data_IF_359196907668
#
_entry.id   IF_359196907668
#
_cell.length_a   1.000
_cell.length_b   1.000
_cell.length_c   1.000
_cell.angle_alpha   90.00
_cell.angle_beta   90.00
_cell.angle_gamma   90.00
#
_symmetry.space_group_name_H-M   'P 1'
#
loop_
_entity.id
_entity.type
_entity.pdbx_description
1 polymer ?
2 non-polymer ?
3 non-polymer ?
4 water ?
#
# COMPACT_ATOMS: atom_id res chain seq x y z
N UNK A 7 -24.42 10.44 5.37
CA UNK A 7 -23.13 9.98 4.78
C UNK A 7 -23.21 8.52 4.34
N UNK A 8 -22.50 8.19 3.26
CA UNK A 8 -22.49 6.83 2.74
C UNK A 8 -21.48 6.06 3.60
N UNK A 9 -21.95 5.01 4.28
CA UNK A 9 -21.06 4.23 5.13
C UNK A 9 -20.24 3.19 4.36
N UNK A 10 -18.93 3.36 4.35
CA UNK A 10 -18.05 2.43 3.66
C UNK A 10 -17.90 1.16 4.49
N UNK A 11 -18.06 0.01 3.84
CA UNK A 11 -17.96 -1.30 4.46
C UNK A 11 -16.58 -1.59 5.04
N UNK A 12 -16.47 -1.68 6.39
CA UNK A 12 -15.19 -1.95 7.05
C UNK A 12 -14.58 -3.31 6.69
N UNK A 13 -15.40 -4.24 6.21
CA UNK A 13 -14.92 -5.57 5.84
C UNK A 13 -14.44 -5.68 4.39
N UNK A 14 -14.65 -4.62 3.61
CA UNK A 14 -14.24 -4.61 2.22
C UNK A 14 -14.74 -5.80 1.43
N UNK A 15 -15.97 -6.23 1.73
CA UNK A 15 -16.58 -7.38 1.08
C UNK A 15 -16.85 -7.29 -0.43
N UNK A 16 -17.04 -6.10 -0.96
CA UNK A 16 -17.32 -5.97 -2.39
C UNK A 16 -16.87 -4.60 -2.89
N UNK A 17 -15.56 -4.44 -3.06
CA UNK A 17 -15.02 -3.16 -3.52
C UNK A 17 -15.42 -2.76 -4.93
N UNK A 18 -15.72 -3.72 -5.80
CA UNK A 18 -16.11 -3.39 -7.17
C UNK A 18 -17.45 -2.64 -7.15
N UNK A 19 -18.39 -3.12 -6.35
CA UNK A 19 -19.68 -2.47 -6.26
C UNK A 19 -19.46 -1.12 -5.58
N UNK A 20 -18.57 -1.11 -4.59
CA UNK A 20 -18.27 0.13 -3.87
C UNK A 20 -17.78 1.20 -4.84
N UNK A 21 -16.95 0.82 -5.81
CA UNK A 21 -16.42 1.79 -6.78
C UNK A 21 -17.59 2.49 -7.47
N UNK A 22 -18.54 1.69 -7.95
CA UNK A 22 -19.70 2.23 -8.64
C UNK A 22 -20.56 3.11 -7.75
N UNK A 23 -20.82 2.65 -6.53
CA UNK A 23 -21.63 3.41 -5.60
C UNK A 23 -21.02 4.77 -5.30
N UNK A 24 -19.70 4.81 -5.10
CA UNK A 24 -19.04 6.06 -4.82
C UNK A 24 -19.06 6.99 -6.02
N UNK A 25 -18.72 6.47 -7.19
CA UNK A 25 -18.72 7.30 -8.39
C UNK A 25 -20.13 7.79 -8.77
N UNK A 26 -21.14 7.14 -8.22
CA UNK A 26 -22.54 7.49 -8.49
C UNK A 26 -22.81 8.89 -7.91
N UNK A 27 -22.01 9.29 -6.92
CA UNK A 27 -22.20 10.60 -6.30
C UNK A 27 -21.49 11.75 -6.99
N UNK A 28 -20.90 11.48 -8.15
CA UNK A 28 -20.19 12.53 -8.86
C UNK A 28 -18.73 12.54 -8.45
N UNK A 29 -18.02 13.66 -8.66
CA UNK A 29 -16.60 13.76 -8.30
C UNK A 29 -16.28 13.50 -6.84
N UNK A 30 -17.19 13.85 -5.94
CA UNK A 30 -16.97 13.64 -4.51
C UNK A 30 -18.25 13.29 -3.77
N UNK A 31 -18.11 12.53 -2.70
CA UNK A 31 -19.25 12.11 -1.89
C UNK A 31 -18.89 12.10 -0.42
N UNK A 32 -19.80 12.57 0.42
CA UNK A 32 -19.61 12.62 1.86
C UNK A 32 -19.81 11.18 2.34
N UNK A 33 -18.79 10.59 2.93
CA UNK A 33 -18.89 9.21 3.41
C UNK A 33 -18.50 9.06 4.88
N UNK A 34 -18.74 7.87 5.41
CA UNK A 34 -18.41 7.57 6.79
C UNK A 34 -17.34 6.48 6.78
N UNK A 35 -16.22 6.76 7.43
CA UNK A 35 -15.11 5.80 7.50
C UNK A 35 -14.95 5.45 8.98
N UNK A 36 -15.58 4.35 9.38
CA UNK A 36 -15.51 3.89 10.76
C UNK A 36 -15.87 4.97 11.79
N UNK A 37 -16.92 5.73 11.49
CA UNK A 37 -17.34 6.78 12.41
C UNK A 37 -16.89 8.20 12.10
N UNK A 38 -15.94 8.34 11.19
CA UNK A 38 -15.46 9.67 10.81
C UNK A 38 -15.99 10.01 9.43
N UNK A 39 -16.66 11.15 9.31
CA UNK A 39 -17.21 11.56 8.02
C UNK A 39 -16.19 12.38 7.24
N UNK A 40 -16.07 12.09 5.95
CA UNK A 40 -15.13 12.80 5.11
C UNK A 40 -15.57 12.80 3.66
N UNK A 41 -14.91 13.64 2.87
CA UNK A 41 -15.22 13.73 1.46
C UNK A 41 -14.41 12.71 0.69
N UNK A 42 -15.07 11.69 0.15
CA UNK A 42 -14.37 10.67 -0.63
C UNK A 42 -14.30 11.31 -2.00
N UNK A 43 -13.10 11.39 -2.58
CA UNK A 43 -12.96 11.99 -3.90
C UNK A 43 -12.45 10.91 -4.86
N UNK A 44 -13.18 10.69 -5.96
CA UNK A 44 -12.76 9.67 -6.93
C UNK A 44 -12.60 10.19 -8.35
N UNK A 45 -12.71 11.51 -8.53
CA UNK A 45 -12.56 12.14 -9.84
C UNK A 45 -11.04 12.40 -9.85
N UNK A 46 -10.27 11.68 -10.69
CA UNK A 46 -8.82 11.86 -10.74
C UNK A 46 -8.33 13.28 -11.03
N UNK A 47 -9.07 14.04 -11.84
CA UNK A 47 -8.66 15.40 -12.16
C UNK A 47 -8.71 16.21 -10.87
N UNK A 48 -9.84 16.14 -10.18
CA UNK A 48 -10.02 16.85 -8.93
C UNK A 48 -9.04 16.35 -7.88
N UNK A 49 -8.88 15.03 -7.81
CA UNK A 49 -7.96 14.46 -6.83
C UNK A 49 -6.54 14.99 -7.03
N UNK A 50 -6.06 15.00 -8.27
CA UNK A 50 -4.71 15.51 -8.54
C UNK A 50 -4.56 16.97 -8.15
N UNK A 51 -5.63 17.75 -8.30
CA UNK A 51 -5.58 19.16 -7.94
C UNK A 51 -5.48 19.27 -6.42
N UNK A 52 -6.29 18.48 -5.72
CA UNK A 52 -6.27 18.52 -4.25
C UNK A 52 -4.92 18.05 -3.71
N UNK A 53 -4.36 17.02 -4.35
CA UNK A 53 -3.08 16.46 -3.93
C UNK A 53 -1.86 17.33 -4.23
N UNK A 54 -2.05 18.46 -4.91
CA UNK A 54 -0.94 19.36 -5.23
C UNK A 54 -1.23 20.78 -4.76
N UNK A 55 -2.33 20.95 -4.04
CA UNK A 55 -2.71 22.26 -3.54
C UNK A 55 -2.18 22.58 -2.15
N UNK A 56 -1.82 23.83 -1.95
CA UNK A 56 -1.29 24.27 -0.67
C UNK A 56 -2.44 24.31 0.34
N UNK A 57 -3.68 24.29 -0.16
CA UNK A 57 -4.85 24.31 0.71
C UNK A 57 -5.34 22.97 1.24
N UNK A 58 -4.57 21.92 0.99
CA UNK A 58 -4.92 20.58 1.45
C UNK A 58 -3.74 20.08 2.26
N UNK A 59 -4.01 19.43 3.39
CA UNK A 59 -2.94 18.92 4.25
C UNK A 59 -3.18 17.55 4.88
N UNK A 60 -2.09 16.90 5.25
CA UNK A 60 -2.13 15.59 5.89
C UNK A 60 -1.80 15.75 7.37
N UNK A 61 -1.54 16.99 7.79
CA UNK A 61 -1.20 17.29 9.18
C UNK A 61 -2.46 17.55 10.00
N UNK A 62 -2.99 16.49 10.61
CA UNK A 62 -4.20 16.58 11.43
C UNK A 62 -4.02 17.49 12.64
N UNK A 63 -2.88 17.36 13.31
CA UNK A 63 -2.58 18.17 14.48
C UNK A 63 -2.73 19.66 14.17
N UNK A 64 -2.24 20.08 13.02
CA UNK A 64 -2.33 21.49 12.64
C UNK A 64 -3.58 21.90 11.86
N UNK A 65 -4.12 21.01 11.03
CA UNK A 65 -5.29 21.36 10.25
C UNK A 65 -6.63 20.65 10.44
N UNK A 66 -6.74 19.77 11.43
CA UNK A 66 -8.01 19.06 11.65
C UNK A 66 -8.48 19.37 13.08
N UNK A 67 -9.42 20.33 13.22
CA UNK A 67 -9.96 20.73 14.52
C UNK A 67 -10.50 19.59 15.37
N UNK A 68 -11.05 18.57 14.72
CA UNK A 68 -11.62 17.43 15.44
C UNK A 68 -10.59 16.39 15.88
N UNK A 69 -9.33 16.56 15.47
CA UNK A 69 -8.28 15.61 15.85
C UNK A 69 -8.28 15.21 17.31
N UNK A 70 -8.21 16.21 18.18
CA UNK A 70 -8.21 15.97 19.61
C UNK A 70 -9.32 15.07 20.13
N UNK A 71 -10.51 15.19 19.54
CA UNK A 71 -11.65 14.37 19.95
C UNK A 71 -11.61 12.98 19.31
N UNK A 72 -11.28 12.94 18.04
CA UNK A 72 -11.20 11.71 17.27
C UNK A 72 -10.10 10.71 17.66
N UNK A 73 -8.93 11.22 18.00
CA UNK A 73 -7.81 10.36 18.37
C UNK A 73 -8.06 9.31 19.45
N UNK A 74 -8.99 9.58 20.36
CA UNK A 74 -9.27 8.61 21.41
C UNK A 74 -10.39 7.63 21.13
N UNK A 75 -11.18 7.88 20.09
CA UNK A 75 -12.29 6.97 19.77
C UNK A 75 -12.23 6.30 18.40
N UNK A 76 -11.53 6.90 17.45
CA UNK A 76 -11.44 6.32 16.11
C UNK A 76 -10.46 5.16 16.01
N UNK A 77 -10.94 4.00 15.52
CA UNK A 77 -10.09 2.81 15.37
C UNK A 77 -8.92 3.02 14.40
N UNK A 78 -9.06 4.01 13.51
CA UNK A 78 -8.00 4.29 12.54
C UNK A 78 -7.09 5.45 12.95
N UNK A 79 -7.13 5.81 14.23
CA UNK A 79 -6.33 6.91 14.75
C UNK A 79 -4.85 6.87 14.38
N UNK A 80 -4.24 5.69 14.39
CA UNK A 80 -2.82 5.57 14.06
C UNK A 80 -2.46 6.15 12.69
N UNK A 81 -3.39 6.08 11.74
CA UNK A 81 -3.14 6.59 10.40
C UNK A 81 -2.95 8.11 10.36
N UNK A 82 -3.49 8.80 11.36
CA UNK A 82 -3.37 10.25 11.40
C UNK A 82 -2.68 10.79 12.64
N UNK A 83 -2.37 9.91 13.60
CA UNK A 83 -1.72 10.33 14.83
C UNK A 83 -0.20 10.21 14.84
N UNK A 84 0.37 9.44 13.93
CA UNK A 84 1.82 9.28 13.88
C UNK A 84 2.47 10.61 13.54
N UNK A 85 3.75 10.73 13.85
CA UNK A 85 4.50 11.94 13.57
C UNK A 85 5.63 11.57 12.62
N UNK A 86 5.32 11.55 11.32
CA UNK A 86 6.31 11.22 10.31
C UNK A 86 5.93 11.94 9.02
N UNK A 87 6.60 11.63 7.93
CA UNK A 87 6.29 12.30 6.66
C UNK A 87 4.85 12.07 6.20
N UNK A 88 4.27 10.95 6.59
CA UNK A 88 2.90 10.59 6.22
C UNK A 88 1.85 11.56 6.77
N UNK A 89 2.21 12.31 7.82
CA UNK A 89 1.29 13.26 8.43
C UNK A 89 1.91 14.65 8.51
N UNK A 90 2.91 14.91 7.68
CA UNK A 90 3.58 16.19 7.67
C UNK A 90 3.09 17.09 6.52
N UNK A 91 3.21 18.40 6.72
CA UNK A 91 2.79 19.39 5.74
C UNK A 91 3.93 20.37 5.38
N UNK A 92 3.95 20.79 4.12
CA UNK A 92 4.96 21.72 3.64
C UNK A 92 6.40 21.42 3.96
N UNK A 93 7.19 22.44 4.36
CA UNK A 93 8.61 22.27 4.68
C UNK A 93 8.88 21.11 5.65
N UNK A 94 7.99 20.89 6.61
CA UNK A 94 8.20 19.81 7.56
C UNK A 94 8.11 18.47 6.83
N UNK A 95 7.23 18.39 5.82
CA UNK A 95 7.10 17.15 5.07
C UNK A 95 8.36 16.94 4.23
N UNK A 96 8.81 17.98 3.57
CA UNK A 96 10.01 17.89 2.74
C UNK A 96 11.16 17.36 3.59
N UNK A 97 11.27 17.90 4.80
CA UNK A 97 12.32 17.50 5.74
C UNK A 97 12.24 16.03 6.15
N UNK A 98 11.07 15.61 6.62
CA UNK A 98 10.88 14.23 7.06
C UNK A 98 10.96 13.19 5.94
N UNK A 99 10.72 13.61 4.70
CA UNK A 99 10.78 12.68 3.56
C UNK A 99 12.21 12.59 3.06
N UNK A 100 12.89 13.73 2.99
CA UNK A 100 14.28 13.78 2.51
C UNK A 100 15.20 12.89 3.34
N UNK A 101 14.86 12.69 4.60
CA UNK A 101 15.69 11.85 5.48
C UNK A 101 15.71 10.39 5.02
N UNK A 102 14.60 9.91 4.49
CA UNK A 102 14.49 8.52 4.03
C UNK A 102 14.68 8.34 2.52
N UNK A 103 14.31 9.36 1.74
CA UNK A 103 14.41 9.33 0.29
C UNK A 103 15.66 8.68 -0.32
N UNK A 104 16.86 9.04 0.17
CA UNK A 104 18.10 8.47 -0.36
C UNK A 104 18.10 6.96 -0.58
N UNK A 105 17.50 6.23 0.35
CA UNK A 105 17.45 4.77 0.25
C UNK A 105 16.54 4.29 -0.87
N UNK A 106 15.78 5.20 -1.47
CA UNK A 106 14.88 4.81 -2.55
C UNK A 106 15.13 5.55 -3.86
N UNK A 107 16.32 6.10 -4.01
CA UNK A 107 16.66 6.83 -5.23
C UNK A 107 16.73 5.83 -6.38
N UNK A 108 16.76 6.34 -7.60
CA UNK A 108 16.83 5.50 -8.79
C UNK A 108 18.11 4.66 -8.75
N UNK A 109 19.21 5.31 -8.42
CA UNK A 109 20.50 4.62 -8.34
C UNK A 109 20.51 3.54 -7.26
N UNK A 110 19.92 3.83 -6.10
CA UNK A 110 19.89 2.86 -5.01
C UNK A 110 19.04 1.65 -5.35
N UNK A 111 17.87 1.88 -5.95
CA UNK A 111 17.00 0.77 -6.31
C UNK A 111 17.70 -0.10 -7.36
N UNK A 112 18.34 0.53 -8.33
CA UNK A 112 19.04 -0.22 -9.38
C UNK A 112 20.15 -1.06 -8.73
N UNK A 113 20.83 -0.47 -7.75
CA UNK A 113 21.92 -1.16 -7.05
C UNK A 113 21.42 -2.35 -6.25
N UNK A 114 20.14 -2.34 -5.89
CA UNK A 114 19.54 -3.42 -5.11
C UNK A 114 19.03 -4.57 -5.97
N UNK A 115 18.92 -4.35 -7.28
CA UNK A 115 18.42 -5.39 -8.17
C UNK A 115 19.02 -6.78 -7.96
N UNK A 116 20.36 -6.89 -7.93
CA UNK A 116 20.97 -8.21 -7.73
C UNK A 116 20.51 -8.89 -6.46
N UNK A 117 20.45 -8.14 -5.36
CA UNK A 117 20.02 -8.69 -4.08
C UNK A 117 18.56 -9.13 -4.15
N UNK A 118 17.71 -8.29 -4.72
CA UNK A 118 16.30 -8.62 -4.82
C UNK A 118 16.08 -9.83 -5.73
N UNK A 119 16.80 -9.88 -6.85
CA UNK A 119 16.66 -11.01 -7.76
C UNK A 119 17.01 -12.30 -7.03
N UNK A 120 18.07 -12.24 -6.21
CA UNK A 120 18.51 -13.41 -5.45
C UNK A 120 17.41 -13.87 -4.50
N UNK A 121 16.78 -12.91 -3.83
CA UNK A 121 15.70 -13.23 -2.89
C UNK A 121 14.54 -13.88 -3.64
N UNK A 122 14.22 -13.33 -4.81
CA UNK A 122 13.12 -13.87 -5.61
C UNK A 122 13.45 -15.30 -6.06
N UNK A 123 14.67 -15.51 -6.55
CA UNK A 123 15.07 -16.83 -7.01
C UNK A 123 15.01 -17.83 -5.87
N UNK A 124 15.44 -17.41 -4.68
CA UNK A 124 15.42 -18.29 -3.52
C UNK A 124 14.00 -18.75 -3.18
N UNK A 125 13.06 -17.82 -3.17
CA UNK A 125 11.68 -18.14 -2.87
C UNK A 125 11.05 -19.01 -3.96
N UNK A 126 11.41 -18.75 -5.21
CA UNK A 126 10.86 -19.54 -6.30
C UNK A 126 11.47 -20.95 -6.28
N UNK A 127 12.76 -21.03 -5.96
CA UNK A 127 13.42 -22.34 -5.90
C UNK A 127 12.71 -23.19 -4.86
N UNK A 128 12.38 -22.58 -3.72
CA UNK A 128 11.70 -23.27 -2.63
C UNK A 128 10.37 -23.84 -3.12
N UNK A 129 9.66 -23.07 -3.94
CA UNK A 129 8.37 -23.52 -4.46
C UNK A 129 8.58 -24.78 -5.28
N UNK A 130 9.68 -24.80 -6.04
CA UNK A 130 10.02 -25.94 -6.88
C UNK A 130 10.30 -27.22 -6.09
N UNK A 131 10.58 -27.09 -4.80
CA UNK A 131 10.87 -28.25 -3.96
C UNK A 131 9.60 -28.79 -3.30
N UNK A 132 8.53 -27.99 -3.31
CA UNK A 132 7.28 -28.41 -2.71
C UNK A 132 6.73 -29.65 -3.40
N UNK A 133 5.98 -30.49 -2.68
CA UNK A 133 5.41 -31.72 -3.23
C UNK A 133 4.57 -31.40 -4.48
N UNK A 134 4.88 -32.09 -5.58
CA UNK A 134 4.16 -31.87 -6.83
C UNK A 134 2.73 -32.39 -6.69
N UNK A 135 1.80 -31.73 -7.35
CA UNK A 135 0.41 -32.14 -7.30
C UNK A 135 -0.41 -31.59 -6.15
N UNK A 136 0.26 -31.02 -5.15
CA UNK A 136 -0.43 -30.45 -4.00
C UNK A 136 -0.55 -28.94 -4.14
N UNK A 137 -1.72 -28.37 -3.80
CA UNK A 137 -1.94 -26.93 -3.89
C UNK A 137 -0.99 -26.12 -3.00
N UNK A 138 -0.63 -24.94 -3.48
CA UNK A 138 0.27 -24.05 -2.76
C UNK A 138 -0.37 -22.66 -2.62
N UNK A 139 -0.39 -22.12 -1.42
CA UNK A 139 -0.98 -20.79 -1.23
C UNK A 139 0.14 -19.81 -1.57
N UNK A 140 0.12 -19.32 -2.80
CA UNK A 140 1.13 -18.37 -3.28
C UNK A 140 1.24 -17.10 -2.46
N UNK A 141 0.15 -16.69 -1.81
CA UNK A 141 0.17 -15.49 -1.00
C UNK A 141 1.14 -15.69 0.17
N UNK A 142 1.05 -16.84 0.81
CA UNK A 142 1.93 -17.14 1.95
C UNK A 142 3.34 -17.60 1.56
N UNK A 143 3.47 -18.30 0.44
CA UNK A 143 4.79 -18.77 0.01
C UNK A 143 5.63 -17.86 -0.87
N UNK A 144 5.03 -16.79 -1.41
CA UNK A 144 5.78 -15.87 -2.25
C UNK A 144 5.43 -14.40 -2.04
N UNK A 145 4.15 -14.07 -2.20
CA UNK A 145 3.67 -12.70 -2.03
C UNK A 145 4.06 -12.04 -0.70
N UNK A 146 3.89 -12.75 0.41
CA UNK A 146 4.23 -12.19 1.72
C UNK A 146 5.72 -12.18 2.06
N UNK A 147 6.42 -13.31 1.91
CA UNK A 147 7.85 -13.34 2.23
C UNK A 147 8.82 -12.46 1.43
N UNK A 148 8.55 -12.24 0.14
CA UNK A 148 9.45 -11.42 -0.67
C UNK A 148 9.60 -9.99 -0.15
N UNK A 149 8.49 -9.25 -0.01
CA UNK A 149 8.57 -7.87 0.48
C UNK A 149 9.22 -7.79 1.87
N UNK A 150 9.01 -8.80 2.69
CA UNK A 150 9.57 -8.84 4.03
C UNK A 150 11.09 -8.98 3.95
N UNK A 151 11.56 -9.84 3.04
CA UNK A 151 12.99 -10.05 2.87
C UNK A 151 13.65 -8.77 2.35
N UNK A 152 12.97 -8.09 1.43
CA UNK A 152 13.51 -6.85 0.87
C UNK A 152 13.59 -5.72 1.90
N UNK A 153 12.49 -5.48 2.60
CA UNK A 153 12.48 -4.42 3.60
C UNK A 153 13.42 -4.76 4.76
N UNK A 154 13.53 -6.04 5.08
CA UNK A 154 14.42 -6.46 6.16
C UNK A 154 15.86 -6.13 5.83
N UNK A 155 16.23 -6.35 4.58
CA UNK A 155 17.58 -6.09 4.10
C UNK A 155 17.85 -4.59 4.05
N UNK A 156 16.89 -3.84 3.52
CA UNK A 156 17.02 -2.39 3.41
C UNK A 156 17.00 -1.69 4.77
N UNK A 157 16.08 -2.06 5.63
CA UNK A 157 15.99 -1.43 6.96
C UNK A 157 16.96 -2.05 7.96
N UNK A 158 17.47 -3.23 7.65
CA UNK A 158 18.41 -3.89 8.55
C UNK A 158 17.73 -4.53 9.74
N UNK A 159 16.61 -5.21 9.50
CA UNK A 159 15.86 -5.86 10.56
C UNK A 159 16.49 -7.23 10.85
N UNK A 160 16.97 -7.44 12.08
CA UNK A 160 17.57 -8.73 12.41
C UNK A 160 16.62 -9.87 12.11
N UNK A 161 17.16 -10.97 11.59
CA UNK A 161 16.36 -12.14 11.25
C UNK A 161 15.42 -12.58 12.38
N UNK A 162 15.94 -12.68 13.59
CA UNK A 162 15.15 -13.09 14.74
C UNK A 162 14.06 -12.12 15.19
N UNK A 163 13.93 -11.00 14.49
CA UNK A 163 12.92 -10.01 14.83
C UNK A 163 11.93 -9.77 13.70
N UNK A 164 12.15 -10.43 12.56
CA UNK A 164 11.28 -10.25 11.41
C UNK A 164 9.85 -10.80 11.52
N UNK A 165 9.70 -11.99 12.09
CA UNK A 165 8.37 -12.57 12.23
C UNK A 165 7.45 -11.76 13.14
N UNK A 166 8.04 -11.17 14.18
CA UNK A 166 7.27 -10.38 15.13
C UNK A 166 6.41 -9.25 14.59
N UNK A 167 6.78 -8.68 13.45
CA UNK A 167 6.01 -7.58 12.88
C UNK A 167 4.81 -8.02 12.03
N UNK A 168 4.88 -9.23 11.50
CA UNK A 168 3.81 -9.77 10.65
C UNK A 168 2.35 -9.59 11.09
N UNK A 169 1.97 -10.16 12.22
CA UNK A 169 0.59 -10.05 12.70
C UNK A 169 0.22 -8.61 13.07
N UNK A 170 1.19 -7.85 13.53
CA UNK A 170 0.96 -6.46 13.92
C UNK A 170 0.74 -5.53 12.74
N UNK A 171 1.50 -5.70 11.67
CA UNK A 171 1.33 -4.85 10.50
C UNK A 171 -0.03 -5.20 9.88
N UNK A 172 -0.40 -6.47 9.97
CA UNK A 172 -1.67 -6.93 9.44
C UNK A 172 -2.77 -6.17 10.19
N UNK A 173 -2.59 -6.05 11.50
CA UNK A 173 -3.57 -5.36 12.31
C UNK A 173 -3.76 -3.90 11.91
N UNK A 174 -2.69 -3.25 11.46
CA UNK A 174 -2.77 -1.86 11.04
C UNK A 174 -3.76 -1.67 9.91
N UNK A 175 -3.88 -2.68 9.04
CA UNK A 175 -4.81 -2.61 7.92
C UNK A 175 -6.15 -3.30 8.18
N UNK A 176 -6.29 -3.90 9.35
CA UNK A 176 -7.54 -4.60 9.70
C UNK A 176 -8.57 -3.57 10.15
N UNK A 177 -9.41 -3.11 9.23
CA UNK A 177 -10.43 -2.13 9.56
C UNK A 177 -11.68 -2.69 10.24
N UNK A 178 -11.63 -3.96 10.65
CA UNK A 178 -12.77 -4.57 11.33
C UNK A 178 -12.56 -4.53 12.84
N UNK A 179 -11.36 -4.13 13.27
CA UNK A 179 -11.05 -4.04 14.70
C UNK A 179 -11.71 -2.84 15.35
N UNK A 180 -12.16 -2.98 16.59
CA UNK A 180 -12.79 -1.85 17.26
C UNK A 180 -11.67 -1.02 17.89
N UNK A 181 -12.03 0.11 18.47
CA UNK A 181 -11.06 1.00 19.09
C UNK A 181 -10.11 0.31 20.07
N UNK A 182 -10.66 -0.52 20.95
CA UNK A 182 -9.84 -1.23 21.93
C UNK A 182 -8.85 -2.19 21.28
N UNK A 183 -9.33 -2.96 20.31
CA UNK A 183 -8.49 -3.92 19.60
C UNK A 183 -7.40 -3.22 18.80
N UNK A 184 -7.75 -2.09 18.18
CA UNK A 184 -6.78 -1.34 17.38
C UNK A 184 -5.70 -0.78 18.30
N UNK A 185 -6.14 -0.23 19.43
CA UNK A 185 -5.26 0.35 20.42
C UNK A 185 -4.28 -0.70 20.95
N UNK A 186 -4.76 -1.92 21.16
CA UNK A 186 -3.90 -3.00 21.65
C UNK A 186 -2.87 -3.38 20.59
N UNK A 187 -3.30 -3.47 19.34
CA UNK A 187 -2.40 -3.82 18.25
C UNK A 187 -1.32 -2.76 18.11
N UNK A 188 -1.74 -1.50 18.20
CA UNK A 188 -0.80 -0.40 18.09
C UNK A 188 0.24 -0.45 19.21
N UNK A 189 -0.22 -0.72 20.43
CA UNK A 189 0.70 -0.80 21.57
C UNK A 189 1.73 -1.90 21.36
N UNK A 190 1.28 -3.05 20.87
CA UNK A 190 2.17 -4.18 20.63
C UNK A 190 3.19 -3.84 19.56
N UNK A 191 2.76 -3.08 18.55
CA UNK A 191 3.64 -2.68 17.47
C UNK A 191 4.74 -1.74 17.96
N UNK A 192 4.37 -0.76 18.78
CA UNK A 192 5.36 0.18 19.29
C UNK A 192 6.36 -0.57 20.17
N UNK A 193 5.88 -1.61 20.82
CA UNK A 193 6.74 -2.41 21.68
C UNK A 193 7.83 -3.09 20.86
N UNK A 194 7.47 -3.79 19.79
CA UNK A 194 8.49 -4.46 18.99
C UNK A 194 9.36 -3.44 18.25
N UNK A 195 8.82 -2.24 18.02
CA UNK A 195 9.58 -1.20 17.34
C UNK A 195 10.64 -0.68 18.31
N UNK A 196 10.24 -0.45 19.55
CA UNK A 196 11.20 0.04 20.55
C UNK A 196 12.31 -0.98 20.75
N UNK A 197 11.97 -2.25 20.68
CA UNK A 197 12.93 -3.33 20.85
C UNK A 197 13.92 -3.33 19.69
N UNK A 198 13.40 -3.07 18.48
CA UNK A 198 14.23 -3.04 17.30
C UNK A 198 15.24 -1.89 17.44
N UNK A 199 14.75 -0.74 17.87
CA UNK A 199 15.58 0.45 18.04
C UNK A 199 16.69 0.18 19.05
N UNK A 200 16.33 -0.48 20.15
CA UNK A 200 17.30 -0.81 21.18
C UNK A 200 18.38 -1.74 20.61
N UNK A 201 17.95 -2.74 19.86
CA UNK A 201 18.87 -3.69 19.26
C UNK A 201 19.81 -3.05 18.25
N UNK A 202 19.28 -2.16 17.41
CA UNK A 202 20.10 -1.49 16.41
C UNK A 202 21.01 -0.44 17.04
N UNK A 203 20.60 0.10 18.17
CA UNK A 203 21.40 1.11 18.86
C UNK A 203 22.65 0.40 19.35
N UNK A 204 22.44 -0.77 19.93
CA UNK A 204 23.54 -1.58 20.46
C UNK A 204 24.41 -2.14 19.34
N UNK A 205 23.79 -2.57 18.26
CA UNK A 205 24.51 -3.13 17.13
C UNK A 205 24.08 -2.51 15.80
N UNK A 206 24.57 -1.30 15.51
CA UNK A 206 24.21 -0.62 14.27
C UNK A 206 24.77 -1.32 13.02
N UNK A 207 24.23 -0.96 11.87
CA UNK A 207 24.68 -1.55 10.62
C UNK A 207 24.54 -0.53 9.50
N UNK A 208 24.88 -0.95 8.28
CA UNK A 208 24.79 -0.09 7.12
C UNK A 208 23.37 -0.26 6.58
N UNK A 209 22.43 0.36 7.28
CA UNK A 209 21.01 0.28 6.90
C UNK A 209 20.25 1.54 7.32
N UNK A 210 19.03 1.68 6.84
CA UNK A 210 18.22 2.85 7.17
C UNK A 210 17.82 2.97 8.63
N UNK A 211 17.62 1.86 9.32
CA UNK A 211 17.24 1.96 10.73
C UNK A 211 18.39 2.62 11.50
N UNK A 212 19.62 2.20 11.21
CA UNK A 212 20.78 2.77 11.88
C UNK A 212 20.94 4.26 11.56
N UNK A 213 20.72 4.63 10.31
CA UNK A 213 20.86 6.04 9.93
C UNK A 213 19.83 6.91 10.65
N UNK A 214 18.61 6.40 10.77
CA UNK A 214 17.55 7.13 11.45
C UNK A 214 17.88 7.29 12.93
N UNK A 215 18.39 6.22 13.53
CA UNK A 215 18.75 6.28 14.95
C UNK A 215 19.84 7.33 15.12
N UNK A 216 20.79 7.34 14.19
CA UNK A 216 21.89 8.31 14.24
C UNK A 216 21.35 9.73 14.19
N UNK A 217 20.34 9.96 13.37
CA UNK A 217 19.73 11.27 13.22
C UNK A 217 19.01 11.68 14.51
N UNK A 218 18.46 10.70 15.22
CA UNK A 218 17.74 10.96 16.46
C UNK A 218 18.71 11.16 17.62
N UNK A 219 19.82 10.44 17.58
CA UNK A 219 20.83 10.54 18.63
C UNK A 219 21.78 11.72 18.42
N UNK A 220 21.52 12.51 17.38
CA UNK A 220 22.34 13.67 17.07
C UNK A 220 22.34 14.67 18.23
N UNK A 226 16.93 17.81 12.98
CA UNK A 226 16.93 16.82 14.05
C UNK A 226 15.83 15.78 13.82
N UNK A 227 15.58 14.95 14.83
CA UNK A 227 14.56 13.93 14.76
C UNK A 227 14.18 13.57 16.19
N UNK A 228 12.90 13.75 16.52
CA UNK A 228 12.44 13.46 17.88
C UNK A 228 12.28 11.96 18.08
N UNK A 229 12.12 11.53 19.35
CA UNK A 229 11.95 10.12 19.67
C UNK A 229 10.71 9.58 18.97
N UNK A 230 9.67 10.41 18.92
CA UNK A 230 8.42 10.03 18.28
C UNK A 230 8.58 9.90 16.77
N UNK A 231 9.28 10.87 16.18
CA UNK A 231 9.50 10.84 14.74
C UNK A 231 10.33 9.63 14.34
N UNK A 232 11.24 9.23 15.22
CA UNK A 232 12.07 8.08 14.92
C UNK A 232 11.23 6.80 14.89
N UNK A 233 10.54 6.52 15.98
CA UNK A 233 9.72 5.32 16.03
C UNK A 233 8.58 5.35 15.02
N UNK A 234 7.97 6.51 14.81
CA UNK A 234 6.87 6.61 13.86
C UNK A 234 7.34 6.47 12.42
N UNK A 235 8.56 6.90 12.12
CA UNK A 235 9.07 6.80 10.76
C UNK A 235 9.39 5.31 10.55
N UNK A 236 9.91 4.66 11.58
CA UNK A 236 10.22 3.24 11.46
C UNK A 236 8.92 2.44 11.30
N UNK A 237 7.88 2.86 12.01
CA UNK A 237 6.59 2.18 11.92
C UNK A 237 6.11 2.24 10.48
N UNK A 238 6.20 3.42 9.88
CA UNK A 238 5.78 3.63 8.51
C UNK A 238 6.56 2.77 7.51
N UNK A 239 7.88 2.82 7.60
CA UNK A 239 8.72 2.04 6.70
C UNK A 239 8.55 0.53 6.83
N UNK A 240 8.48 0.05 8.07
CA UNK A 240 8.30 -1.38 8.28
C UNK A 240 6.92 -1.83 7.83
N UNK A 241 5.89 -1.07 8.16
CA UNK A 241 4.53 -1.43 7.77
C UNK A 241 4.40 -1.43 6.25
N UNK A 242 4.98 -0.43 5.59
CA UNK A 242 4.91 -0.33 4.15
C UNK A 242 5.60 -1.52 3.46
N UNK A 243 6.67 -2.01 4.06
CA UNK A 243 7.38 -3.13 3.47
C UNK A 243 6.76 -4.48 3.75
N UNK A 244 6.03 -4.60 4.86
CA UNK A 244 5.40 -5.87 5.23
C UNK A 244 4.00 -6.15 4.69
N UNK A 245 3.34 -5.09 4.24
CA UNK A 245 2.01 -5.16 3.67
C UNK A 245 2.03 -4.38 2.36
N UNK A 246 0.88 -4.32 1.70
CA UNK A 246 0.73 -3.61 0.43
C UNK A 246 1.41 -4.26 -0.78
N UNK A 247 2.75 -4.33 -0.83
CA UNK A 247 3.34 -4.96 -2.00
C UNK A 247 2.79 -6.38 -2.19
N UNK A 248 2.52 -7.06 -1.07
CA UNK A 248 2.00 -8.41 -1.11
C UNK A 248 0.74 -8.47 -1.97
N UNK A 249 -0.10 -7.44 -1.85
CA UNK A 249 -1.33 -7.37 -2.63
C UNK A 249 -1.16 -7.14 -4.11
N UNK A 250 -0.09 -6.44 -4.48
CA UNK A 250 0.16 -6.18 -5.89
C UNK A 250 0.59 -7.50 -6.52
N UNK A 251 1.41 -8.27 -5.82
CA UNK A 251 1.88 -9.55 -6.33
C UNK A 251 0.66 -10.48 -6.47
N UNK A 252 -0.18 -10.45 -5.44
CA UNK A 252 -1.40 -11.25 -5.37
C UNK A 252 -2.29 -10.96 -6.58
N UNK A 253 -2.67 -9.69 -6.73
CA UNK A 253 -3.53 -9.27 -7.84
C UNK A 253 -2.94 -9.51 -9.22
N UNK A 254 -1.64 -9.24 -9.40
CA UNK A 254 -1.01 -9.45 -10.70
C UNK A 254 -1.07 -10.93 -11.08
N UNK A 255 -0.68 -11.80 -10.16
CA UNK A 255 -0.70 -13.23 -10.43
C UNK A 255 -2.12 -13.72 -10.68
N UNK A 256 -3.04 -13.34 -9.81
CA UNK A 256 -4.43 -13.76 -9.96
C UNK A 256 -5.02 -13.34 -11.31
N UNK A 257 -4.68 -12.14 -11.77
CA UNK A 257 -5.18 -11.67 -13.04
C UNK A 257 -4.63 -12.52 -14.18
N UNK A 258 -3.33 -12.81 -14.14
CA UNK A 258 -2.71 -13.62 -15.17
C UNK A 258 -3.23 -15.05 -15.20
N UNK A 259 -3.73 -15.52 -14.05
CA UNK A 259 -4.26 -16.88 -13.97
C UNK A 259 -5.74 -16.96 -14.33
N UNK A 260 -6.41 -15.82 -14.35
CA UNK A 260 -7.82 -15.77 -14.67
C UNK A 260 -8.07 -15.10 -16.02
N UNK A 261 -7.03 -14.47 -16.56
CA UNK A 261 -7.10 -13.77 -17.85
C UNK A 261 -5.92 -14.25 -18.69
N UNK A 262 -5.97 -15.52 -19.15
CA UNK A 262 -4.90 -16.11 -19.96
C UNK A 262 -4.43 -15.28 -21.16
N UNK A 263 -5.32 -14.49 -21.74
CA UNK A 263 -4.96 -13.67 -22.88
C UNK A 263 -3.86 -12.69 -22.51
N UNK A 264 -3.89 -12.20 -21.28
CA UNK A 264 -2.87 -11.25 -20.82
C UNK A 264 -1.51 -11.92 -20.69
N UNK A 265 -1.49 -13.16 -20.21
CA UNK A 265 -0.22 -13.87 -20.06
C UNK A 265 0.34 -14.13 -21.45
N UNK A 266 -0.54 -14.48 -22.39
CA UNK A 266 -0.14 -14.76 -23.76
C UNK A 266 0.49 -13.51 -24.38
N UNK A 267 -0.05 -12.33 -24.04
CA UNK A 267 0.49 -11.09 -24.58
C UNK A 267 1.93 -10.93 -24.13
N UNK A 268 2.21 -11.35 -22.90
CA UNK A 268 3.57 -11.25 -22.38
C UNK A 268 4.47 -12.22 -23.15
N UNK A 269 4.01 -13.46 -23.28
CA UNK A 269 4.79 -14.48 -23.99
C UNK A 269 5.04 -14.13 -25.46
N UNK A 270 4.09 -13.42 -26.07
CA UNK A 270 4.25 -13.03 -27.47
C UNK A 270 5.17 -11.83 -27.60
N UNK A 271 5.45 -11.17 -26.48
CA UNK A 271 6.32 -10.01 -26.51
C UNK A 271 5.58 -8.72 -26.84
N UNK A 272 4.25 -8.77 -26.80
CA UNK A 272 3.42 -7.60 -27.11
C UNK A 272 3.37 -6.62 -25.94
N UNK A 273 3.52 -7.14 -24.72
CA UNK A 273 3.48 -6.31 -23.51
C UNK A 273 4.59 -6.88 -22.63
N UNK A 274 5.10 -6.07 -21.72
CA UNK A 274 6.16 -6.50 -20.81
C UNK A 274 5.60 -6.81 -19.42
N UNK A 275 6.43 -7.35 -18.55
CA UNK A 275 5.99 -7.66 -17.20
C UNK A 275 5.67 -6.33 -16.54
N UNK A 276 6.44 -5.30 -16.90
CA UNK A 276 6.24 -3.97 -16.34
C UNK A 276 4.85 -3.45 -16.74
N UNK A 277 4.45 -3.72 -17.98
CA UNK A 277 3.12 -3.26 -18.43
C UNK A 277 2.04 -3.95 -17.60
N UNK A 278 2.25 -5.22 -17.31
CA UNK A 278 1.27 -5.97 -16.53
C UNK A 278 1.18 -5.40 -15.11
N UNK A 279 2.33 -5.01 -14.55
CA UNK A 279 2.33 -4.46 -13.21
C UNK A 279 1.62 -3.11 -13.20
N UNK A 280 1.85 -2.29 -14.22
CA UNK A 280 1.19 -0.98 -14.26
C UNK A 280 -0.32 -1.12 -14.41
N UNK A 281 -0.77 -2.08 -15.20
CA UNK A 281 -2.21 -2.25 -15.38
C UNK A 281 -2.82 -2.84 -14.10
N UNK A 282 -2.04 -3.64 -13.37
CA UNK A 282 -2.53 -4.25 -12.13
C UNK A 282 -2.69 -3.11 -11.12
N UNK A 283 -1.73 -2.19 -11.11
CA UNK A 283 -1.77 -1.06 -10.19
C UNK A 283 -2.99 -0.19 -10.48
N UNK A 284 -3.39 -0.12 -11.74
CA UNK A 284 -4.55 0.69 -12.10
C UNK A 284 -5.85 -0.04 -11.82
N UNK A 285 -5.95 -1.27 -12.32
CA UNK A 285 -7.13 -2.12 -12.17
C UNK A 285 -7.43 -2.66 -10.77
N UNK A 286 -6.40 -3.05 -10.04
CA UNK A 286 -6.60 -3.58 -8.68
C UNK A 286 -5.48 -3.12 -7.76
N UNK A 287 -5.41 -1.80 -7.49
CA UNK A 287 -4.38 -1.23 -6.62
C UNK A 287 -4.46 -1.80 -5.21
N UNK A 288 -3.32 -1.89 -4.53
CA UNK A 288 -3.26 -2.42 -3.17
C UNK A 288 -3.91 -1.58 -2.09
N UNK A 289 -3.95 -0.26 -2.29
CA UNK A 289 -4.55 0.65 -1.32
C UNK A 289 -5.76 1.32 -1.99
N UNK A 290 -6.95 0.98 -1.55
CA UNK A 290 -8.17 1.54 -2.12
C UNK A 290 -8.57 2.95 -1.70
N UNK A 291 -8.33 3.28 -0.44
CA UNK A 291 -8.67 4.61 0.10
C UNK A 291 -7.51 5.02 0.99
N UNK A 292 -7.19 6.31 1.00
CA UNK A 292 -6.09 6.79 1.82
C UNK A 292 -6.47 7.82 2.88
N UNK A 293 -6.53 7.41 4.15
CA UNK A 293 -6.87 8.36 5.22
C UNK A 293 -5.55 9.03 5.63
N UNK A 294 -5.54 10.35 5.78
CA UNK A 294 -6.68 11.22 5.56
C UNK A 294 -6.07 12.61 5.31
N UNK A 295 -6.84 13.49 4.67
CA UNK A 295 -6.37 14.84 4.39
C UNK A 295 -7.39 15.83 4.91
N UNK A 296 -7.00 17.09 5.04
CA UNK A 296 -7.91 18.12 5.54
C UNK A 296 -7.80 19.41 4.75
N UNK A 297 -8.92 20.14 4.66
CA UNK A 297 -8.93 21.40 3.94
C UNK A 297 -8.37 22.49 4.85
N UNK A 298 -7.32 23.15 4.39
CA UNK A 298 -6.70 24.22 5.17
C UNK A 298 -7.60 25.45 5.10
N UNK A 299 -8.36 25.54 4.02
CA UNK A 299 -9.28 26.65 3.80
C UNK A 299 -10.46 26.10 3.00
N UNK A 300 -11.53 26.87 2.86
CA UNK A 300 -12.69 26.40 2.11
C UNK A 300 -12.25 26.08 0.69
N UNK A 301 -12.76 24.99 0.14
CA UNK A 301 -12.43 24.57 -1.22
C UNK A 301 -13.72 24.31 -2.00
N UNK A 302 -13.83 24.93 -3.18
CA UNK A 302 -15.02 24.76 -4.02
C UNK A 302 -15.00 23.44 -4.79
N UNK A 303 -16.13 22.74 -4.78
CA UNK A 303 -16.26 21.47 -5.49
C UNK A 303 -16.89 21.77 -6.84
N UNK A 304 -16.69 20.88 -7.83
CA UNK A 304 -17.25 21.07 -9.17
C UNK A 304 -18.76 21.31 -9.24
N UNK A 305 -19.51 20.82 -8.25
CA UNK A 305 -20.96 21.01 -8.28
C UNK A 305 -21.45 22.24 -7.51
N UNK A 306 -20.53 23.04 -7.00
CA UNK A 306 -20.93 24.22 -6.26
C UNK A 306 -20.91 24.02 -4.76
N UNK A 307 -20.79 22.77 -4.33
CA UNK A 307 -20.75 22.51 -2.89
C UNK A 307 -19.37 22.92 -2.40
N UNK A 308 -19.18 22.95 -1.10
CA UNK A 308 -17.91 23.34 -0.53
C UNK A 308 -17.30 22.39 0.49
N UNK A 309 -15.98 22.19 0.41
CA UNK A 309 -15.31 21.34 1.36
C UNK A 309 -14.91 22.43 2.33
N UNK A 310 -15.61 22.51 3.45
CA UNK A 310 -15.34 23.53 4.47
C UNK A 310 -13.99 23.37 5.14
N UNK A 311 -13.40 24.50 5.55
CA UNK A 311 -12.11 24.47 6.22
C UNK A 311 -12.23 23.50 7.38
N UNK A 312 -11.24 22.63 7.54
CA UNK A 312 -11.28 21.67 8.63
C UNK A 312 -11.95 20.35 8.35
N UNK A 313 -12.62 20.21 7.21
CA UNK A 313 -13.30 18.95 6.89
C UNK A 313 -12.29 17.97 6.27
N UNK A 314 -12.46 16.66 6.55
CA UNK A 314 -11.56 15.64 6.01
C UNK A 314 -11.78 15.30 4.54
N UNK A 315 -10.73 14.81 3.91
CA UNK A 315 -10.74 14.43 2.51
C UNK A 315 -10.13 13.04 2.38
N UNK A 316 -10.89 12.11 1.83
CA UNK A 316 -10.44 10.73 1.65
C UNK A 316 -10.16 10.44 0.16
N UNK A 317 -8.90 10.21 -0.17
CA UNK A 317 -8.54 9.92 -1.56
C UNK A 317 -8.94 8.47 -1.86
N UNK A 318 -9.90 8.29 -2.77
CA UNK A 318 -10.38 6.96 -3.15
C UNK A 318 -9.74 6.58 -4.49
N UNK A 319 -8.48 6.17 -4.40
CA UNK A 319 -7.68 5.76 -5.55
C UNK A 319 -8.18 4.64 -6.45
N UNK A 320 -8.65 3.55 -5.83
CA UNK A 320 -9.15 2.42 -6.61
C UNK A 320 -10.31 2.83 -7.51
N UNK A 321 -11.27 3.56 -6.95
CA UNK A 321 -12.43 4.01 -7.71
C UNK A 321 -12.01 5.02 -8.79
N UNK A 322 -11.06 5.88 -8.44
CA UNK A 322 -10.56 6.89 -9.37
C UNK A 322 -9.84 6.27 -10.55
N UNK A 323 -9.10 5.19 -10.30
CA UNK A 323 -8.35 4.53 -11.37
C UNK A 323 -9.29 3.95 -12.44
N UNK A 324 -10.57 3.81 -12.09
CA UNK A 324 -11.56 3.27 -13.02
C UNK A 324 -12.57 4.32 -13.48
N UNK A 325 -12.23 5.59 -13.28
CA UNK A 325 -13.12 6.68 -13.68
C UNK A 325 -13.23 6.67 -15.21
N UNK A 326 -14.48 6.63 -15.74
CA UNK A 326 -14.75 6.60 -17.17
C UNK A 326 -14.24 7.75 -18.04
N UNK A 327 -13.90 8.89 -17.44
CA UNK A 327 -13.40 10.00 -18.23
C UNK A 327 -11.88 9.94 -18.30
N UNK A 328 -11.30 9.03 -17.53
CA UNK A 328 -9.84 8.87 -17.51
C UNK A 328 -9.40 7.73 -18.43
N UNK A 329 -10.04 6.58 -18.26
CA UNK A 329 -9.73 5.39 -19.05
C UNK A 329 -10.98 4.79 -19.69
N UNK A 330 -10.92 4.46 -20.97
CA UNK A 330 -12.09 3.87 -21.62
C UNK A 330 -12.12 2.40 -21.24
N UNK A 331 -13.33 1.84 -21.11
CA UNK A 331 -13.49 0.44 -20.75
C UNK A 331 -12.58 0.22 -19.53
N UNK A 332 -12.64 1.19 -18.62
CA UNK A 332 -11.85 1.18 -17.40
C UNK A 332 -11.94 -0.04 -16.51
N UNK A 333 -13.06 -0.75 -16.52
CA UNK A 333 -13.19 -1.94 -15.68
C UNK A 333 -12.59 -3.21 -16.28
N UNK A 334 -12.01 -3.10 -17.47
CA UNK A 334 -11.41 -4.26 -18.12
C UNK A 334 -9.90 -4.19 -17.98
N UNK A 335 -9.28 -5.31 -17.63
CA UNK A 335 -7.83 -5.35 -17.48
C UNK A 335 -7.27 -5.50 -18.89
N UNK A 336 -6.40 -4.56 -19.27
CA UNK A 336 -5.80 -4.58 -20.60
C UNK A 336 -4.38 -4.03 -20.50
N UNK A 337 -3.39 -4.93 -20.51
CA UNK A 337 -1.99 -4.53 -20.41
C UNK A 337 -1.44 -3.83 -21.66
N UNK A 338 -2.23 -3.78 -22.73
CA UNK A 338 -1.78 -3.14 -23.96
C UNK A 338 -2.13 -1.64 -23.98
N UNK A 339 -2.86 -1.16 -22.98
CA UNK A 339 -3.24 0.25 -22.92
C UNK A 339 -2.12 1.23 -23.22
N UNK A 340 -2.42 2.21 -24.07
CA UNK A 340 -1.43 3.22 -24.43
C UNK A 340 -1.30 4.18 -23.25
N UNK A 341 -2.42 4.50 -22.61
CA UNK A 341 -2.43 5.39 -21.46
C UNK A 341 -2.46 4.50 -20.23
N UNK A 342 -1.35 4.45 -19.50
CA UNK A 342 -1.25 3.61 -18.31
C UNK A 342 -1.25 4.34 -16.96
N UNK A 343 -1.43 5.65 -16.96
CA UNK A 343 -1.43 6.40 -15.70
C UNK A 343 -2.48 5.96 -14.70
N UNK A 344 -2.09 5.96 -13.43
CA UNK A 344 -2.99 5.57 -12.35
C UNK A 344 -2.58 6.31 -11.07
N UNK A 345 -3.38 6.17 -10.03
CA UNK A 345 -3.13 6.80 -8.74
C UNK A 345 -2.86 5.80 -7.61
N UNK A 346 -2.40 4.61 -7.96
CA UNK A 346 -2.11 3.60 -6.95
C UNK A 346 -1.06 4.08 -5.94
N UNK A 347 -0.13 4.92 -6.40
CA UNK A 347 0.92 5.47 -5.55
C UNK A 347 0.68 6.91 -5.13
N UNK A 348 -0.47 7.46 -5.47
CA UNK A 348 -0.74 8.83 -5.09
C UNK A 348 -0.28 9.78 -6.19
N UNK A 349 -0.10 11.04 -5.84
CA UNK A 349 0.32 12.05 -6.80
C UNK A 349 0.86 13.24 -6.02
N UNK A 350 1.95 13.83 -6.49
CA UNK A 350 2.49 14.97 -5.78
C UNK A 350 3.65 14.68 -4.85
N UNK A 351 3.86 15.57 -3.88
CA UNK A 351 4.94 15.42 -2.90
C UNK A 351 4.91 14.17 -2.04
N UNK A 352 3.72 13.63 -1.82
CA UNK A 352 3.57 12.42 -0.99
C UNK A 352 3.62 11.14 -1.82
N UNK A 353 3.79 11.27 -3.13
CA UNK A 353 3.86 10.11 -4.01
C UNK A 353 4.67 9.01 -3.33
N UNK A 354 4.10 7.81 -3.26
CA UNK A 354 4.78 6.68 -2.63
C UNK A 354 6.29 6.65 -2.80
N UNK A 355 7.01 6.78 -1.69
CA UNK A 355 8.47 6.78 -1.70
C UNK A 355 9.01 5.41 -2.14
N UNK A 356 8.29 4.35 -1.82
CA UNK A 356 8.73 3.01 -2.18
C UNK A 356 8.33 2.52 -3.57
N UNK A 357 7.62 3.36 -4.32
CA UNK A 357 7.16 3.00 -5.65
C UNK A 357 8.17 2.27 -6.55
N UNK A 358 9.39 2.84 -6.72
CA UNK A 358 10.35 2.14 -7.58
C UNK A 358 10.76 0.76 -7.09
N UNK A 359 10.88 0.60 -5.78
CA UNK A 359 11.25 -0.69 -5.19
C UNK A 359 10.10 -1.68 -5.33
N UNK A 360 8.88 -1.24 -5.05
CA UNK A 360 7.71 -2.12 -5.16
C UNK A 360 7.57 -2.59 -6.60
N UNK A 361 7.68 -1.66 -7.54
CA UNK A 361 7.56 -2.01 -8.95
C UNK A 361 8.59 -3.08 -9.31
N UNK A 362 9.83 -2.90 -8.86
CA UNK A 362 10.88 -3.87 -9.16
C UNK A 362 10.57 -5.23 -8.55
N UNK A 363 10.14 -5.23 -7.28
CA UNK A 363 9.81 -6.47 -6.60
C UNK A 363 8.78 -7.29 -7.35
N UNK A 364 7.69 -6.65 -7.75
CA UNK A 364 6.63 -7.33 -8.48
C UNK A 364 7.04 -7.80 -9.87
N UNK A 365 7.71 -6.94 -10.63
CA UNK A 365 8.12 -7.33 -11.97
C UNK A 365 9.07 -8.53 -11.90
N UNK A 366 10.02 -8.49 -10.99
CA UNK A 366 10.98 -9.59 -10.83
C UNK A 366 10.27 -10.88 -10.39
N UNK A 367 9.36 -10.75 -9.44
CA UNK A 367 8.62 -11.91 -8.95
C UNK A 367 7.84 -12.57 -10.08
N UNK A 368 7.13 -11.76 -10.87
CA UNK A 368 6.35 -12.30 -11.98
C UNK A 368 7.21 -13.06 -12.98
N UNK A 369 8.30 -12.41 -13.41
CA UNK A 369 9.22 -13.00 -14.38
C UNK A 369 9.75 -14.35 -13.91
N UNK A 370 10.21 -14.39 -12.67
CA UNK A 370 10.76 -15.61 -12.10
C UNK A 370 9.70 -16.71 -11.92
N UNK A 371 8.56 -16.34 -11.37
CA UNK A 371 7.47 -17.29 -11.15
C UNK A 371 6.95 -17.95 -12.42
N UNK A 372 6.53 -17.15 -13.40
CA UNK A 372 6.02 -17.72 -14.64
C UNK A 372 7.12 -18.29 -15.51
N UNK A 373 8.37 -17.88 -15.25
CA UNK A 373 9.48 -18.39 -16.02
C UNK A 373 9.79 -19.80 -15.57
N UNK A 374 9.66 -20.05 -14.26
CA UNK A 374 9.93 -21.35 -13.68
C UNK A 374 8.74 -22.32 -13.83
N UNK A 375 7.54 -21.78 -13.69
CA UNK A 375 6.34 -22.62 -13.81
C UNK A 375 5.40 -22.10 -14.90
N UNK A 376 5.69 -22.44 -16.16
CA UNK A 376 4.84 -21.99 -17.28
C UNK A 376 3.43 -22.56 -17.24
N UNK A 377 3.21 -23.61 -16.45
CA UNK A 377 1.90 -24.22 -16.34
C UNK A 377 1.17 -23.83 -15.06
N UNK A 378 1.65 -22.78 -14.41
CA UNK A 378 1.02 -22.31 -13.18
C UNK A 378 -0.48 -22.09 -13.40
N UNK A 379 -1.29 -22.48 -12.43
CA UNK A 379 -2.74 -22.32 -12.54
C UNK A 379 -3.42 -22.36 -11.18
N UNK A 380 -4.63 -21.82 -11.10
CA UNK A 380 -5.37 -21.81 -9.85
C UNK A 380 -5.67 -23.26 -9.48
N UNK A 381 -5.55 -23.58 -8.19
CA UNK A 381 -5.81 -24.94 -7.71
C UNK A 381 -7.26 -25.33 -8.02
N UNK A 382 -8.16 -24.37 -7.94
CA UNK A 382 -9.58 -24.61 -8.20
C UNK A 382 -10.23 -23.32 -8.70
N UNK A 383 -10.30 -23.14 -10.03
CA UNK A 383 -10.90 -21.96 -10.66
C UNK A 383 -12.34 -21.65 -10.24
N UNK A 384 -13.08 -22.67 -9.84
CA UNK A 384 -14.47 -22.50 -9.41
C UNK A 384 -14.60 -22.00 -7.97
N UNK A 385 -13.51 -22.10 -7.21
CA UNK A 385 -13.52 -21.65 -5.82
C UNK A 385 -13.45 -20.14 -5.71
N UNK A 386 -14.36 -19.57 -4.93
CA UNK A 386 -14.39 -18.12 -4.74
C UNK A 386 -13.34 -17.76 -3.69
N UNK A 387 -12.46 -16.83 -4.04
CA UNK A 387 -11.42 -16.41 -3.11
C UNK A 387 -11.84 -15.07 -2.51
N UNK A 388 -12.32 -15.09 -1.25
CA UNK A 388 -12.77 -13.88 -0.55
C UNK A 388 -11.66 -12.85 -0.36
N UNK A 389 -12.03 -11.57 -0.30
CA UNK A 389 -11.04 -10.50 -0.12
C UNK A 389 -10.57 -10.34 1.31
N UNK A 390 -9.36 -9.81 1.46
CA UNK A 390 -8.81 -9.59 2.79
C UNK A 390 -9.83 -8.63 3.43
N UNK A 391 -10.19 -8.86 4.71
CA UNK A 391 -11.16 -8.00 5.39
C UNK A 391 -10.60 -6.62 5.68
N UNK A 392 -10.64 -5.74 4.68
CA UNK A 392 -10.12 -4.39 4.85
C UNK A 392 -10.71 -3.41 3.85
N UNK A 393 -10.99 -2.20 4.34
CA UNK A 393 -11.55 -1.15 3.51
C UNK A 393 -10.36 -0.49 2.79
N UNK A 394 -9.16 -0.72 3.31
CA UNK A 394 -7.95 -0.16 2.73
C UNK A 394 -7.21 -1.15 1.83
N UNK A 395 -6.78 -2.29 2.38
CA UNK A 395 -6.06 -3.29 1.60
C UNK A 395 -6.95 -4.02 0.59
N UNK A 396 -6.40 -4.23 -0.61
CA UNK A 396 -7.12 -4.91 -1.68
C UNK A 396 -6.36 -6.18 -2.13
N UNK A 397 -6.75 -7.32 -1.57
CA UNK A 397 -6.12 -8.57 -1.93
C UNK A 397 -7.00 -9.75 -1.58
N UNK A 398 -6.54 -10.96 -1.90
CA UNK A 398 -7.30 -12.16 -1.61
C UNK A 398 -6.77 -12.76 -0.31
N UNK A 399 -7.64 -13.38 0.47
CA UNK A 399 -7.20 -13.98 1.73
C UNK A 399 -6.22 -15.11 1.46
N UNK A 400 -6.37 -15.75 0.31
CA UNK A 400 -5.51 -16.85 -0.09
C UNK A 400 -5.43 -16.91 -1.62
N UNK A 401 -4.36 -17.50 -2.14
CA UNK A 401 -4.18 -17.63 -3.58
C UNK A 401 -3.67 -19.04 -3.87
N UNK A 402 -4.56 -20.04 -3.77
CA UNK A 402 -4.28 -21.45 -4.00
C UNK A 402 -3.96 -21.76 -5.45
N UNK A 403 -2.76 -22.27 -5.70
CA UNK A 403 -2.33 -22.61 -7.06
C UNK A 403 -1.68 -23.98 -7.12
N UNK A 404 -1.50 -24.45 -8.36
CA UNK A 404 -0.87 -25.73 -8.65
C UNK A 404 0.28 -25.32 -9.56
N UNK A 405 1.50 -25.59 -9.13
CA UNK A 405 2.69 -25.23 -9.90
C UNK A 405 2.93 -25.98 -11.20
N UNK A 406 2.55 -27.25 -11.25
CA UNK A 406 2.76 -28.04 -12.46
C UNK A 406 1.46 -28.55 -13.08
N UNK A 407 1.44 -28.76 -14.31
X LIG B 1 2.93 6.50 0.72
X LIG B 1 6.77 3.66 1.39
X LIG B 1 4.75 0.25 -1.36
X LIG B 1 0.92 3.07 -1.99
X LIG B 1 4.16 6.05 1.14
X LIG B 1 5.10 6.78 1.99
X LIG B 1 6.17 6.00 2.18
X LIG B 1 5.95 4.75 1.47
X LIG B 1 7.43 6.31 3.02
X LIG B 1 4.85 8.21 2.54
X LIG B 1 5.24 9.27 1.50
X LIG B 1 5.02 10.72 1.93
X LIG B 1 4.00 10.94 2.66
X LIG B 1 5.82 11.57 1.54
X LIG B 1 6.56 2.50 0.72
X LIG B 1 7.50 1.38 0.70
X LIG B 1 6.93 0.41 -0.07
X LIG B 1 5.65 0.92 -0.54
X LIG B 1 8.85 1.35 1.44
X LIG B 1 7.48 -0.99 -0.43
X LIG B 1 8.75 -0.97 -1.29
X LIG B 1 3.52 0.74 -1.78
X LIG B 1 2.59 -0.02 -2.64
X LIG B 1 1.51 0.78 -2.81
X LIG B 1 1.76 2.00 -2.08
X LIG B 1 2.88 -1.45 -3.18
X LIG B 1 0.19 0.54 -3.60
X LIG B 1 0.32 -0.02 -5.02
X LIG B 1 1.12 4.25 -1.31
X LIG B 1 0.17 5.35 -1.24
X LIG B 1 0.74 6.30 -0.47
X LIG B 1 2.03 5.81 -0.07
X LIG B 1 -1.21 5.36 -1.92
X LIG B 1 0.08 7.64 -0.07
X LIG B 1 -0.09 8.71 -1.16
X LIG B 1 -0.80 9.87 -0.52
X LIG B 1 -1.97 10.10 -0.83
X LIG B 1 -0.15 10.52 0.34
X LIG B 1 4.71 4.83 0.83
X LIG B 1 5.45 2.18 -0.04
X LIG B 1 2.99 1.96 -1.46
X LIG B 1 2.26 4.55 -0.59
X LIG B 1 3.85 3.39 -0.33
X LIG C 1 1.97 1.23 3.01
X LIG C 1 2.50 1.32 1.72
X LIG C 1 2.88 2.48 1.53
X LIG C 1 2.63 3.23 2.59
X LIG C 1 2.06 2.47 3.53
X LIG C 1 1.59 2.81 4.92
X LIG C 1 1.59 1.77 5.92
X LIG C 1 1.14 2.09 7.25
X LIG C 1 0.71 3.41 7.52
X LIG C 1 0.71 4.43 6.53
X LIG C 1 1.15 4.08 5.23
#
# INVERSE_FOLDING_TARGET
MATQQPALVLDPTGADHHTEHRTLREGGPATWVDVLGVQAWSVSDPVLLKQLLTSSDVSKDARAHWPAFGEVVGTWPLALWVAVENMFTAYGPNHRKLRRLVAPAFSARRVDAMRPAVEAMVTGLVDRLAELPAGEPVDLRQELAYPLPIAVIGHLMGVPQDRRDGFRALVDGVFDTTLDQAEAQANTARLYEVLDQLIAAKRATPGDDMTSLLIAARDDEGDGDRLSPEELRDTLLLMISAGYETTVNVIDQAVHTLLTRPDQLALVRKGEVTWADVVEETLRHEPAVKHLPLRYAVTDIALPDGRTIARGEPILASYAAANRHPDWHEDADTFDATRTVKEHLAFGHGVHFCLGAPLARMEVTLALESLFGRFPDLRLADPAEELPPVPSLISNGHQRLPVLLHAG
HEM CHA CHB CHC CHD C1A C2A C3A C4A CMA CAA CBA CGA O1A O2A C1B C2B C3B C4B CMB CAB CBB C1C C2C C3C C4C CMC CAC CBC C1D C2D C3D C4D CMD CAD CBD CGD O1D O2D NA NB NC ND FE
PIM N1 C2 N3 C4 C5 C6 C7 C8 C9 C10 C11
#
